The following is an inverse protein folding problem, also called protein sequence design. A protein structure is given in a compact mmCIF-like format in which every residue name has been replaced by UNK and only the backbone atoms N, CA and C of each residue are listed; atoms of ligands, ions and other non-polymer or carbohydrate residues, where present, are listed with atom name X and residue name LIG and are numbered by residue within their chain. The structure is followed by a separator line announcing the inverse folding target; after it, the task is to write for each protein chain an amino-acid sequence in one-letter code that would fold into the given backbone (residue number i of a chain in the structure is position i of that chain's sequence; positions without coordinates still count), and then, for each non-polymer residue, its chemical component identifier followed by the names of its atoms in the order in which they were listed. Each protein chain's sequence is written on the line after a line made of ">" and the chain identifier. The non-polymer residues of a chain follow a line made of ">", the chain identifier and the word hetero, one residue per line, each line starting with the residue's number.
data_IF_976268563933
#
_entry.id   IF_976268563933
#
_cell.length_a   1.000
_cell.length_b   1.000
_cell.length_c   1.000
_cell.angle_alpha   90.00
_cell.angle_beta   90.00
_cell.angle_gamma   90.00
#
_symmetry.space_group_name_H-M   'P 1'
#
loop_
_entity.id
_entity.type
_entity.pdbx_description
1 polymer ?
#
# COMPACT_ATOMS: atom_id res chain seq x y z
N UNK A 1 23.03 30.10 -15.93
CA UNK A 1 22.48 29.97 -14.03
C UNK A 1 22.67 29.03 -13.52
N UNK A 2 23.45 28.85 -12.95
CA UNK A 2 23.89 27.51 -12.07
C UNK A 2 22.85 27.02 -11.28
N UNK A 3 22.60 25.76 -11.57
CA UNK A 3 22.36 24.99 -10.42
C UNK A 3 23.47 24.29 -9.60
N UNK A 4 23.94 24.74 -8.29
CA UNK A 4 25.08 24.67 -7.75
C UNK A 4 24.56 24.59 -6.48
N UNK A 5 24.36 22.97 -6.25
CA UNK A 5 24.64 22.98 -4.39
C UNK A 5 22.93 22.04 -3.77
N UNK A 6 22.74 20.68 -4.16
CA UNK A 6 22.11 20.41 -2.64
C UNK A 6 22.58 19.08 -2.65
N UNK A 7 24.03 18.77 -3.45
CA UNK A 7 24.26 17.54 -3.09
C UNK A 7 25.71 17.67 -1.92
N UNK A 8 26.21 18.96 -1.74
CA UNK A 8 26.96 19.33 -0.85
C UNK A 8 26.97 20.04 -0.16
N UNK A 9 26.03 19.64 1.12
CA UNK A 9 25.61 20.46 2.25
C UNK A 9 25.82 19.47 3.43
N UNK A 10 27.30 19.55 3.91
CA UNK A 10 27.78 18.63 4.53
C UNK A 10 27.48 18.80 6.36
N UNK A 11 27.13 19.97 6.15
CA UNK A 11 26.22 20.48 7.43
C UNK A 11 25.26 20.44 7.94
N UNK A 12 24.65 19.59 9.06
CA UNK A 12 23.41 19.36 9.31
C UNK A 12 22.30 20.18 9.40
N UNK A 13 21.34 20.64 8.82
CA UNK A 13 20.44 21.35 8.89
C UNK A 13 19.99 21.91 10.12
N UNK A 14 20.02 23.33 10.23
CA UNK A 14 19.50 23.80 11.96
C UNK A 14 18.01 23.66 12.37
N UNK A 15 18.04 23.60 13.17
CA UNK A 15 17.04 23.49 14.11
C UNK A 15 15.48 24.25 13.30
N UNK A 16 15.56 25.33 13.24
CA UNK A 16 14.48 26.27 12.38
C UNK A 16 14.17 25.90 11.27
N UNK A 17 15.43 25.01 10.60
CA UNK A 17 14.87 24.62 8.74
C UNK A 17 14.75 22.93 9.22
N UNK A 18 14.60 22.26 10.35
CA UNK A 18 14.07 20.98 9.94
C UNK A 18 12.61 21.25 10.27
N UNK A 19 12.48 22.18 11.29
CA UNK A 19 10.75 22.30 11.88
C UNK A 19 9.68 23.09 10.63
N UNK A 20 10.43 24.08 10.03
CA UNK A 20 10.60 24.57 8.76
C UNK A 20 9.62 23.41 7.89
N UNK A 21 10.42 23.06 7.20
CA UNK A 21 10.44 21.99 6.36
C UNK A 21 9.31 20.67 6.91
N UNK A 22 9.08 20.35 8.14
CA UNK A 22 8.47 19.28 8.69
C UNK A 22 6.67 20.10 8.70
N UNK A 23 6.52 21.67 8.75
CA UNK A 23 5.80 22.02 9.08
C UNK A 23 4.79 22.34 7.36
N UNK A 24 5.86 21.96 6.16
CA UNK A 24 5.25 22.58 4.94
C UNK A 24 5.36 20.83 4.30
N UNK A 25 5.45 20.00 5.26
CA UNK A 25 5.24 18.51 4.77
C UNK A 25 6.40 17.65 4.25
N UNK A 26 7.43 18.49 3.97
CA UNK A 26 8.79 17.82 3.78
C UNK A 26 9.63 16.58 5.01
N UNK A 27 8.94 15.73 5.22
CA UNK A 27 9.65 14.84 6.47
C UNK A 27 10.62 13.57 5.37
N UNK A 28 11.45 13.81 6.02
CA UNK A 28 12.54 12.61 5.59
C UNK A 28 12.02 11.22 6.14
N UNK A 29 11.58 10.25 4.94
CA UNK A 29 10.63 8.75 5.63
C UNK A 29 11.79 7.93 4.48
N UNK A 30 12.29 6.88 5.18
CA UNK A 30 12.55 6.22 4.41
C UNK A 30 11.57 4.75 3.69
N UNK A 31 11.32 4.96 2.06
CA UNK A 31 10.83 4.11 1.48
C UNK A 31 11.25 2.81 1.86
N UNK A 32 12.18 2.26 1.58
CA UNK A 32 12.94 1.08 2.04
C UNK A 32 12.10 0.35 3.44
N UNK A 33 12.27 0.66 4.41
CA UNK A 33 11.69 0.25 5.48
C UNK A 33 10.01 0.26 5.69
N UNK A 34 9.75 1.23 5.41
CA UNK A 34 8.20 0.65 4.74
C UNK A 34 7.88 -0.93 3.85
N UNK A 35 8.66 -1.14 2.85
CA UNK A 35 8.25 -1.80 1.98
C UNK A 35 8.68 -3.35 2.91
N UNK A 36 10.41 -3.11 3.80
CA UNK A 36 10.42 -4.06 4.01
C UNK A 36 9.57 -4.56 5.37
N UNK A 37 8.50 -3.82 6.01
CA UNK A 37 7.99 -4.27 6.90
C UNK A 37 6.94 -4.93 6.67
N UNK A 38 5.95 -4.08 5.39
CA UNK A 38 4.95 -4.87 4.79
C UNK A 38 5.94 -6.20 4.27
N UNK A 39 6.38 -6.27 3.64
CA UNK A 39 7.18 -7.52 3.34
C UNK A 39 7.40 -8.67 4.36
N UNK A 40 7.69 -8.19 5.31
CA UNK A 40 7.72 -9.29 6.81
C UNK A 40 6.49 -9.87 6.90
N UNK A 41 5.65 -8.30 6.97
CA UNK A 41 4.15 -9.30 7.63
C UNK A 41 3.67 -9.89 6.75
N UNK A 42 3.56 -9.57 5.54
CA UNK A 42 3.26 -10.68 4.21
C UNK A 42 3.86 -11.97 4.30
N UNK A 43 4.75 -12.28 5.25
CA UNK A 43 5.57 -13.43 5.25
C UNK A 43 4.87 -14.13 6.49
N UNK A 44 5.22 -13.42 7.33
CA UNK A 44 4.67 -13.70 9.03
C UNK A 44 3.14 -14.10 8.67
N UNK A 45 2.64 -13.25 8.28
CA UNK A 45 0.96 -13.40 7.93
C UNK A 45 0.90 -14.74 7.46
N UNK A 46 0.97 -14.91 6.18
CA UNK A 46 1.52 -16.36 5.82
C UNK A 46 1.89 -17.76 6.39
N UNK A 47 2.92 -17.40 6.88
CA UNK A 47 3.65 -18.56 7.91
C UNK A 47 2.19 -18.96 8.96
N UNK A 48 1.89 -17.90 9.79
CA UNK A 48 0.69 -18.12 11.06
C UNK A 48 -0.37 -18.86 10.29
N UNK A 49 -1.23 -18.02 9.40
CA UNK A 49 -2.42 -18.46 8.68
C UNK A 49 -2.71 -19.14 7.45
N UNK A 50 -1.69 -19.45 7.05
CA UNK A 50 -1.55 -20.56 5.56
C UNK A 50 -1.48 -21.62 5.70
N UNK A 51 -1.55 -22.24 7.19
CA UNK A 51 -2.00 -23.70 7.70
C UNK A 51 -3.64 -23.61 7.53
N UNK A 52 -4.01 -22.49 7.95
CA UNK A 52 -5.72 -22.96 8.21
C UNK A 52 -6.03 -22.11 7.02
N UNK A 53 -5.34 -21.98 6.07
CA UNK A 53 -5.74 -21.10 4.75
C UNK A 53 -5.89 -22.80 3.67
N UNK A 54 -4.77 -23.37 3.84
CA UNK A 54 -4.63 -24.53 3.24
C UNK A 54 -6.01 -25.49 3.72
N UNK A 55 -5.85 -25.50 4.84
CA UNK A 55 -7.31 -26.28 5.47
C UNK A 55 -8.49 -26.10 4.73
N UNK A 56 -8.84 -24.75 4.74
CA UNK A 56 -9.95 -24.74 4.39
C UNK A 56 -10.52 -24.04 2.97
N UNK A 57 -9.31 -24.02 1.89
CA UNK A 57 -8.82 -24.27 0.55
C UNK A 57 -9.50 -26.16 0.21
N UNK A 58 -8.59 -26.93 0.95
CA UNK A 58 -9.05 -28.15 1.14
C UNK A 58 -9.95 -28.71 1.07
N UNK A 59 -10.99 -28.59 2.43
CA UNK A 59 -12.01 -28.49 2.84
C UNK A 59 -13.28 -28.47 1.71
N UNK A 60 -12.71 -26.87 1.30
CA UNK A 60 -14.39 -26.18 -0.34
C UNK A 60 -14.14 -27.50 -0.92
N UNK A 61 -12.72 -27.10 -1.91
CA UNK A 61 -12.33 -28.55 -2.92
C UNK A 61 -13.14 -29.93 -2.57
N UNK A 62 -12.81 -30.33 -1.48
CA UNK A 62 -13.37 -31.46 -1.19
C UNK A 62 -14.79 -31.72 -1.04
N UNK A 63 -15.43 -30.88 -0.21
CA UNK A 63 -16.91 -30.66 -0.49
C UNK A 63 -17.48 -30.10 -1.76
N UNK A 64 -17.05 -29.36 -2.81
CA UNK A 64 -17.86 -29.39 -3.73
C UNK A 64 -17.49 -30.52 -5.12
N UNK A 65 -16.32 -31.04 -4.76
CA UNK A 65 -16.03 -32.82 -5.51
C UNK A 65 -16.89 -33.80 -4.84
N UNK A 66 -16.92 -33.95 -3.81
CA UNK A 66 -18.11 -34.85 -3.42
C UNK A 66 -19.11 -34.35 -3.49
N UNK A 67 -20.18 -33.39 -3.87
CA UNK A 67 -20.94 -32.71 -4.01
C UNK A 67 -21.72 -32.52 -5.85
N UNK A 68 -20.41 -33.15 -7.05
CA UNK A 68 -20.52 -32.93 -8.21
C UNK A 68 -21.85 -34.25 -8.33
N UNK A 69 -23.02 -33.77 -9.27
CA UNK A 69 -23.42 -34.92 -9.55
C UNK A 69 -24.86 -35.09 -8.78
N UNK A 70 -24.98 -34.76 -7.60
CA UNK A 70 -25.79 -34.75 -6.69
C UNK A 70 -26.50 -33.17 -6.56
N UNK A 71 -26.33 -32.51 -6.44
CA UNK A 71 -26.54 -31.32 -6.76
C UNK A 71 -27.55 -30.87 -7.83
N UNK A 72 -28.91 -30.45 -7.46
CA UNK A 72 -29.83 -29.74 -8.80
C UNK A 72 -29.16 -28.09 -9.03
N UNK A 73 -29.02 -28.09 -9.84
CA UNK A 73 -28.41 -26.37 -10.36
C UNK A 73 -29.50 -26.13 -10.78
N UNK A 74 -29.87 -24.92 -9.91
CA UNK A 74 -31.09 -23.80 -10.37
C UNK A 74 -30.48 -22.44 -10.26
N UNK A 75 -30.91 -21.47 -10.89
CA UNK A 75 -30.23 -20.13 -10.17
C UNK A 75 -30.38 -19.57 -8.58
N UNK A 76 -31.33 -19.66 -7.63
CA UNK A 76 -30.45 -19.79 -6.39
C UNK A 76 -29.31 -20.83 -5.81
N UNK A 77 -29.84 -22.05 -6.15
CA UNK A 77 -28.26 -22.87 -5.39
C UNK A 77 -26.70 -21.97 -6.33
N UNK A 78 -26.71 -21.95 -7.75
CA UNK A 78 -25.78 -21.34 -8.17
C UNK A 78 -25.62 -19.65 -7.50
N UNK A 79 -26.26 -19.12 -6.68
CA UNK A 79 -25.92 -17.59 -6.49
C UNK A 79 -25.85 -18.43 -4.77
N UNK A 80 -26.07 -18.70 -4.56
CA UNK A 80 -25.72 -19.05 -2.69
C UNK A 80 -24.42 -19.71 -2.90
N UNK A 81 -24.05 -20.80 -3.88
CA UNK A 81 -22.63 -21.52 -3.80
C UNK A 81 -21.80 -20.18 -4.44
N UNK A 82 -21.94 -19.16 -4.79
CA UNK A 82 -21.25 -18.06 -5.69
C UNK A 82 -21.01 -17.18 -4.42
N UNK A 83 -21.71 -16.98 -3.14
CA UNK A 83 -21.86 -16.27 -2.37
C UNK A 83 -20.97 -16.62 -1.41
N UNK A 84 -21.45 -17.97 -0.89
CA UNK A 84 -20.49 -18.90 -0.16
C UNK A 84 -19.11 -19.24 -0.08
N UNK A 85 -18.75 -19.23 -1.46
CA UNK A 85 -17.38 -19.18 -1.99
C UNK A 85 -16.48 -18.03 -1.72
N UNK A 86 -17.56 -16.52 -2.28
CA UNK A 86 -17.10 -15.16 -2.02
C UNK A 86 -16.91 -14.97 -0.80
N UNK A 87 -17.52 -15.23 0.46
CA UNK A 87 -17.48 -14.49 1.78
C UNK A 87 -16.24 -15.86 2.13
N UNK A 88 -16.26 -16.66 1.70
CA UNK A 88 -15.23 -18.01 2.37
C UNK A 88 -14.04 -17.19 1.92
N UNK A 89 -14.13 -16.93 0.56
CA UNK A 89 -12.50 -16.13 0.50
C UNK A 89 -12.00 -15.24 0.70
N UNK A 90 -12.93 -13.80 1.29
CA UNK A 90 -12.94 -13.11 1.77
C UNK A 90 -12.04 -13.16 3.17
N UNK A 91 -13.00 -13.81 3.92
CA UNK A 91 -12.74 -14.77 5.45
C UNK A 91 -11.25 -14.91 5.63
N UNK A 92 -10.87 -15.58 4.54
CA UNK A 92 -9.73 -16.15 4.21
C UNK A 92 -8.59 -15.17 4.14
N UNK A 93 -8.63 -14.17 3.40
CA UNK A 93 -7.74 -12.88 3.04
C UNK A 93 -7.98 -12.31 4.43
N UNK A 94 -9.34 -11.66 4.71
CA UNK A 94 -9.59 -10.77 6.12
C UNK A 94 -7.92 -10.89 6.78
N UNK A 95 -7.22 -11.73 7.04
CA UNK A 95 -6.33 -11.44 8.33
C UNK A 95 -5.17 -10.57 8.03
N UNK A 96 -4.65 -11.48 6.49
CA UNK A 96 -3.70 -10.97 5.70
C UNK A 96 -3.55 -9.31 5.57
N UNK A 97 -4.84 -8.90 4.82
CA UNK A 97 -5.12 -7.81 4.18
C UNK A 97 -5.14 -6.85 5.25
N UNK A 98 -5.60 -7.20 6.52
CA UNK A 98 -5.98 -6.62 8.12
C UNK A 98 -4.60 -6.14 8.59
N UNK A 99 -3.84 -7.28 8.74
CA UNK A 99 -2.85 -7.50 9.32
C UNK A 99 -1.00 -5.91 8.40
N UNK A 100 -1.46 -6.42 6.94
CA UNK A 100 -0.50 -5.53 5.82
C UNK A 100 -0.84 -4.28 6.31
N UNK A 101 -2.18 -3.61 6.29
CA UNK A 101 -2.91 -2.24 6.31
C UNK A 101 -2.49 -1.99 7.30
N UNK A 102 -3.01 -2.35 8.85
CA UNK A 102 -2.06 -2.31 10.14
C UNK A 102 -1.02 -1.76 9.82
N UNK A 103 0.09 -2.83 9.52
CA UNK A 103 1.20 -2.32 9.49
C UNK A 103 2.08 -1.06 8.27
N UNK A 104 0.79 -0.76 7.29
CA UNK A 104 1.60 -0.03 6.54
C UNK A 104 1.30 1.55 6.83
N UNK A 105 -0.21 1.30 7.63
CA UNK A 105 -0.56 2.78 8.34
C UNK A 105 0.63 2.70 9.78
N UNK A 106 0.65 2.11 10.48
CA UNK A 106 1.55 1.46 11.76
C UNK A 106 3.00 2.63 11.19
N UNK A 107 3.80 2.03 9.77
CA UNK A 107 5.13 2.44 9.55
C UNK A 107 5.01 3.20 9.04
N UNK A 108 4.49 4.23 8.40
CA UNK A 108 4.29 5.80 7.93
C UNK A 108 4.44 6.50 9.37
N UNK A 109 3.42 6.29 10.07
CA UNK A 109 2.84 6.98 11.40
C UNK A 109 4.27 6.91 12.42
N UNK A 110 4.81 5.69 12.37
CA UNK A 110 6.30 5.89 13.08
C UNK A 110 6.87 6.12 12.19
N UNK A 111 7.12 6.34 11.25
CA UNK A 111 9.00 7.44 10.88
C UNK A 111 8.26 9.13 10.60
N UNK A 112 6.90 9.24 10.32
CA UNK A 112 6.85 10.84 10.37
C UNK A 112 6.12 11.61 11.44
N UNK A 113 5.83 10.72 12.45
CA UNK A 113 4.83 11.03 13.58
C UNK A 113 3.39 11.57 12.87
N UNK A 114 2.16 12.19 13.70
CA UNK A 114 1.26 12.73 13.64
C UNK A 114 1.89 14.43 13.06
N UNK A 115 1.66 14.45 11.99
CA UNK A 115 2.08 15.44 10.85
C UNK A 115 0.96 16.10 10.25
N UNK A 116 0.09 16.80 10.70
CA UNK A 116 -1.10 17.90 10.10
C UNK A 116 -0.60 19.07 9.51
N UNK A 117 -0.18 19.28 8.21
CA UNK A 117 0.41 20.37 7.32
C UNK A 117 -0.71 20.17 6.36
N UNK A 118 -1.67 21.47 6.56
CA UNK A 118 -2.39 22.14 5.75
C UNK A 118 -2.07 22.46 4.52
N UNK A 119 -0.42 22.96 4.57
CA UNK A 119 -0.08 23.03 3.58
C UNK A 119 0.64 22.02 2.75
N UNK A 120 0.47 20.37 2.92
CA UNK A 120 0.67 19.97 1.56
C UNK A 120 -0.44 19.39 0.88
N UNK A 121 -1.21 19.57 1.77
CA UNK A 121 -2.81 19.28 0.59
C UNK A 121 -3.35 20.63 -0.21
N UNK A 122 -2.93 21.66 -0.32
CA UNK A 122 -2.55 22.53 -1.81
C UNK A 122 -1.94 22.32 -2.82
N UNK A 123 -3.22 21.69 -3.83
CA UNK A 123 -2.51 21.36 -4.98
C UNK A 123 -1.56 22.35 -6.20
N UNK A 124 -0.89 21.94 -5.71
CA UNK A 124 0.56 22.80 -6.17
C UNK A 124 1.10 22.52 -7.57
N UNK A 125 0.36 22.71 -8.58
CA UNK A 125 1.11 23.49 -10.21
C UNK A 125 2.18 23.19 -10.28
N UNK A 126 3.23 23.92 -9.45
CA UNK A 126 4.26 23.85 -9.59
C UNK A 126 5.36 22.41 -9.62
N UNK A 127 4.60 21.64 -9.01
CA UNK A 127 5.02 19.74 -8.94
C UNK A 127 4.09 19.54 -10.47
N UNK A 128 3.64 20.06 -11.13
CA UNK A 128 2.93 18.96 -12.39
C UNK A 128 4.72 19.91 -13.74
N UNK A 129 5.66 18.86 -13.59
CA UNK A 129 6.49 19.32 -14.60
C UNK A 129 6.29 18.77 -15.85
N UNK A 130 5.29 19.41 -16.33
CA UNK A 130 4.54 18.79 -17.86
C UNK A 130 6.57 18.68 -18.79
N UNK A 131 6.71 17.19 -18.42
CA UNK A 131 7.96 16.93 -19.73
C UNK A 131 7.82 17.29 -20.95
N UNK A 132 6.63 17.21 -21.79
CA UNK A 132 6.13 17.53 -23.19
C UNK A 132 5.99 19.27 -23.42
N UNK A 133 6.14 20.32 -22.66
CA UNK A 133 7.08 21.48 -22.69
C UNK A 133 7.47 21.87 -22.73
N UNK A 134 8.97 21.36 -22.33
CA UNK A 134 10.56 21.60 -22.49
C UNK A 134 11.17 21.32 -23.98
N UNK A 135 10.23 20.19 -24.59
CA UNK A 135 10.69 19.85 -25.99
C UNK A 135 10.54 20.53 -27.04
N UNK A 136 9.49 21.17 -26.92
CA UNK A 136 9.25 22.06 -27.96
C UNK A 136 9.76 23.27 -27.93
N UNK A 137 9.66 23.96 -26.71
CA UNK A 137 10.48 25.53 -26.71
C UNK A 137 11.75 25.51 -27.31
N UNK A 138 12.77 24.56 -27.66
CA UNK A 138 13.94 24.44 -27.81
C UNK A 138 14.18 24.47 -29.46
N UNK A 139 12.98 24.10 -30.11
CA UNK A 139 13.33 24.46 -31.91
C UNK A 139 12.78 25.68 -32.67
N UNK A 140 12.51 26.63 -31.54
CA UNK A 140 12.12 27.75 -32.04
C UNK A 140 13.50 29.34 -30.96
N UNK A 141 14.47 28.49 -30.77
CA UNK A 141 15.83 29.21 -30.36
C UNK A 141 16.93 28.87 -31.00
#
# INVERSE_FOLDING_TARGET
>A
MGDKGYQDRTEPATPKRRQKARAEGQVAKSRELNTAMVLLTGFGALTIWGTSMYQQITNMFQHWFTQVGTTHLNPAEVHKIFSQITLTSAYMLAPIMLSLCLVAILSNYLQVGVLFSLKSIRFNFSKLNLVFLKEYSFQFF
#
